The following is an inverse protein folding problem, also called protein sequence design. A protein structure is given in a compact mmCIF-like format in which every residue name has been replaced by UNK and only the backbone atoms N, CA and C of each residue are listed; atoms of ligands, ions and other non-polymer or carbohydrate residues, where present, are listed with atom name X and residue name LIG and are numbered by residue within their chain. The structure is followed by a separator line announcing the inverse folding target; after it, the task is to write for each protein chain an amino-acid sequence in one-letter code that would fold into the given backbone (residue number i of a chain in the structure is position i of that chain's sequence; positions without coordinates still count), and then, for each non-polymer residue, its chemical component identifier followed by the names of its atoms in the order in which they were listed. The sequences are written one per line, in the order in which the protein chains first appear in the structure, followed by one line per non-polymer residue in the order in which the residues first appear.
data_IF_915616072318
#
_entry.id   IF_915616072318
#
_cell.length_a   1.000
_cell.length_b   1.000
_cell.length_c   1.000
_cell.angle_alpha   90.00
_cell.angle_beta   90.00
_cell.angle_gamma   90.00
#
_symmetry.space_group_name_H-M   'P 1'
#
loop_
_entity.id
_entity.type
_entity.pdbx_description
1 polymer ?
#
# COMPACT_ATOMS: atom_id res chain seq x y z
N UNK A 1 -13.06 -3.39 -17.80
CA UNK A 1 -12.28 -2.74 -16.46
C UNK A 1 -11.33 -3.96 -15.60
N UNK A 2 -10.02 -3.22 -15.34
CA UNK A 2 -9.32 -4.47 -14.71
C UNK A 2 -9.57 -4.22 -12.93
N UNK A 3 -10.03 -5.06 -12.61
CA UNK A 3 -10.31 -5.26 -11.24
C UNK A 3 -9.61 -4.76 -10.67
N UNK A 4 -7.87 -5.35 -10.48
CA UNK A 4 -7.14 -4.55 -9.38
C UNK A 4 -6.87 -3.74 -9.78
N UNK A 5 -7.54 -2.94 -10.24
CA UNK A 5 -7.40 -0.77 -9.98
C UNK A 5 -8.26 -0.48 -8.78
N UNK A 6 -8.84 -1.30 -8.37
CA UNK A 6 -9.95 -1.27 -6.97
C UNK A 6 -9.14 -1.89 -5.71
N UNK A 7 -8.27 -2.97 -5.70
CA UNK A 7 -7.42 -3.28 -4.90
C UNK A 7 -7.13 -2.09 -3.78
N UNK A 8 -7.49 -2.79 -2.55
CA UNK A 8 -7.37 -1.67 -1.26
C UNK A 8 -7.76 -0.41 -1.56
N UNK A 9 -8.77 -0.21 -2.55
CA UNK A 9 -9.66 1.07 -2.32
C UNK A 9 -8.62 2.18 -3.07
N UNK A 10 -7.58 1.41 -4.29
CA UNK A 10 -7.19 2.34 -4.86
C UNK A 10 -7.59 3.66 -5.50
N UNK A 11 -8.70 3.10 -6.66
CA UNK A 11 -9.32 4.06 -6.92
C UNK A 11 -10.28 4.34 -6.19
N UNK A 12 -10.29 4.67 -5.54
CA UNK A 12 -11.54 5.14 -4.67
C UNK A 12 -10.61 6.47 -4.09
N UNK A 13 -9.62 6.27 -3.54
CA UNK A 13 -8.48 7.30 -3.10
C UNK A 13 -8.17 8.24 -4.26
N UNK A 14 -8.29 7.75 -5.19
CA UNK A 14 -7.99 8.55 -6.23
C UNK A 14 -8.78 9.48 -7.27
N UNK A 15 -9.92 8.95 -7.40
CA UNK A 15 -11.60 9.46 -7.24
C UNK A 15 -11.79 10.58 -6.30
N UNK A 16 -11.54 10.24 -4.96
CA UNK A 16 -11.70 11.12 -4.45
C UNK A 16 -11.40 12.80 -4.33
N UNK A 17 -9.47 12.29 -4.27
CA UNK A 17 -8.66 13.45 -5.17
C UNK A 17 -9.06 14.18 -6.29
N UNK A 18 -9.55 13.71 -7.21
CA UNK A 18 -10.22 14.17 -7.99
C UNK A 18 -11.20 14.95 -8.50
N UNK A 19 -12.12 15.05 -6.65
CA UNK A 19 -13.30 15.50 -6.52
C UNK A 19 -14.06 14.34 -7.30
N UNK A 20 -14.17 13.23 -7.76
CA UNK A 20 -15.37 12.59 -7.77
C UNK A 20 -16.15 11.64 -6.78
N UNK A 21 -17.13 11.26 -7.29
CA UNK A 21 -17.61 10.34 -6.37
C UNK A 21 -16.58 8.96 -5.95
N UNK A 22 -16.42 8.72 -4.92
CA UNK A 22 -15.20 8.05 -4.50
C UNK A 22 -16.28 6.35 -3.68
N UNK A 23 -17.67 6.76 -3.98
CA UNK A 23 -18.34 5.69 -3.33
C UNK A 23 -18.14 4.71 -4.76
N UNK A 24 -18.27 5.03 -5.65
CA UNK A 24 -18.43 4.44 -6.99
C UNK A 24 -17.44 4.99 -8.10
N UNK A 25 -16.34 4.49 -7.91
CA UNK A 25 -15.25 5.41 -8.93
C UNK A 25 -15.48 5.15 -10.48
N UNK A 26 -15.05 5.85 -10.95
CA UNK A 26 -14.81 5.61 -12.66
C UNK A 26 -14.06 5.00 -12.80
N UNK A 27 -14.02 4.18 -14.30
CA UNK A 27 -13.13 3.15 -14.74
C UNK A 27 -11.69 3.97 -15.22
N UNK A 28 -10.73 3.52 -14.79
CA UNK A 28 -9.49 4.02 -15.16
C UNK A 28 -9.39 2.80 -16.37
N UNK A 29 -9.03 4.12 -17.16
CA UNK A 29 -8.39 3.43 -18.42
C UNK A 29 -6.97 3.01 -18.81
N UNK A 30 -6.66 1.82 -18.00
CA UNK A 30 -5.12 0.87 -18.34
C UNK A 30 -5.22 0.78 -16.77
N UNK A 31 -3.78 0.25 -16.70
CA UNK A 31 -3.73 -0.80 -15.38
C UNK A 31 -2.91 0.19 -14.44
N UNK A 32 -3.57 0.16 -12.86
CA UNK A 32 -2.83 0.84 -11.94
C UNK A 32 -1.99 -0.33 -10.93
N UNK A 33 -0.62 0.09 -10.89
CA UNK A 33 0.19 -0.47 -9.83
C UNK A 33 -0.71 -0.76 -8.44
N UNK A 34 -0.58 -1.79 -7.98
CA UNK A 34 -1.76 -2.16 -6.65
C UNK A 34 -0.71 -2.69 -5.41
N UNK A 35 0.46 -2.73 -6.18
CA UNK A 35 1.93 -3.25 -4.61
C UNK A 35 2.89 -2.68 -4.89
N UNK A 36 3.59 -2.65 -4.27
CA UNK A 36 5.31 -2.54 -4.23
C UNK A 36 6.08 -3.49 -4.97
N UNK A 37 6.74 -3.53 -5.75
CA UNK A 37 7.83 -4.89 -6.79
C UNK A 37 9.11 -4.44 -7.03
N UNK A 38 9.70 -5.03 -7.20
CA UNK A 38 10.89 -5.05 -7.64
C UNK A 38 11.37 -5.09 -9.19
N UNK A 39 10.41 -5.45 -9.89
CA UNK A 39 9.84 -5.48 -11.61
C UNK A 39 9.03 -4.10 -11.88
N UNK A 40 8.56 -4.23 -12.64
CA UNK A 40 8.07 -3.06 -13.65
C UNK A 40 6.43 -2.30 -13.00
N UNK A 41 6.02 -2.99 -11.58
CA UNK A 41 5.02 -2.73 -10.77
C UNK A 41 3.49 -3.22 -11.30
N UNK A 42 3.80 -4.37 -11.93
CA UNK A 42 2.43 -5.32 -12.42
C UNK A 42 3.19 -7.06 -11.66
N UNK A 43 1.62 -7.56 -11.24
CA UNK A 43 2.52 -8.92 -11.09
C UNK A 43 2.54 -9.49 -12.02
N UNK A 44 3.57 -10.65 -11.63
CA UNK A 44 4.66 -11.48 -12.88
C UNK A 44 3.92 -11.97 -14.27
N UNK A 45 2.86 -12.55 -13.49
CA UNK A 45 1.57 -13.61 -14.53
C UNK A 45 0.53 -12.75 -14.97
N UNK A 46 1.00 -11.06 -15.29
CA UNK A 46 -0.16 -10.24 -15.31
C UNK A 46 -0.59 -10.52 -16.98
N UNK A 47 -1.56 -10.44 -17.23
CA UNK A 47 -2.22 -10.67 -18.72
C UNK A 47 -2.67 -8.88 -18.99
N UNK A 48 -1.60 -8.71 -19.99
CA UNK A 48 -2.27 -7.36 -20.98
C UNK A 48 -2.70 -7.27 -22.18
N UNK A 49 -3.43 -6.29 -22.05
CA UNK A 49 -4.60 -6.33 -23.21
C UNK A 49 -3.67 -4.41 -24.38
N UNK A 50 -3.33 -4.92 -25.41
CA UNK A 50 -2.21 -4.30 -25.67
C UNK A 50 -3.22 -2.97 -26.49
N UNK A 51 -2.02 -1.83 -26.11
CA UNK A 51 -2.71 -0.48 -26.54
C UNK A 51 -3.07 0.30 -24.87
N UNK A 52 -3.13 -0.71 -23.91
CA UNK A 52 -3.63 0.16 -22.84
C UNK A 52 -2.36 0.56 -21.77
N UNK A 53 -2.65 1.87 -21.31
CA UNK A 53 -1.64 2.62 -20.19
C UNK A 53 -1.78 1.86 -18.93
N UNK A 54 0.08 1.47 -18.52
CA UNK A 54 0.40 0.92 -17.20
C UNK A 54 0.43 2.73 -16.64
N UNK A 55 -0.13 2.73 -15.34
CA UNK A 55 -0.22 4.09 -14.01
C UNK A 55 0.67 3.43 -13.06
N UNK A 56 2.31 3.29 -12.72
CA UNK A 56 3.10 3.13 -11.69
C UNK A 56 3.14 4.50 -10.99
N UNK A 57 3.65 3.77 -9.82
CA UNK A 57 3.98 4.81 -8.37
C UNK A 57 4.94 6.13 -8.57
N UNK A 58 6.21 5.37 -9.05
CA UNK A 58 7.43 6.21 -9.34
C UNK A 58 8.16 5.86 -10.71
N UNK A 59 8.89 6.81 -11.33
CA UNK A 59 9.88 6.89 -12.18
C UNK A 59 10.80 5.97 -12.32
N UNK A 60 11.37 5.48 -10.81
CA UNK A 60 12.08 4.25 -10.76
C UNK A 60 11.00 3.08 -11.55
N UNK A 61 10.17 3.09 -11.23
CA UNK A 61 9.70 1.52 -12.08
C UNK A 61 8.93 1.98 -13.12
N UNK A 62 8.63 3.19 -13.50
CA UNK A 62 8.51 3.45 -14.78
C UNK A 62 9.82 3.00 -15.95
N UNK A 63 10.83 3.16 -15.39
CA UNK A 63 12.03 3.42 -16.13
C UNK A 63 12.31 1.60 -16.12
N UNK A 64 11.73 0.91 -15.08
CA UNK A 64 11.83 -0.53 -15.37
C UNK A 64 11.15 -1.12 -16.03
N UNK A 65 9.89 -0.86 -15.94
CA UNK A 65 8.60 -0.89 -17.37
C UNK A 65 8.91 -0.70 -18.63
N UNK A 66 9.56 0.26 -18.70
CA UNK A 66 10.28 0.69 -20.21
C UNK A 66 11.07 -0.30 -20.63
N UNK A 67 12.12 -0.15 -19.88
CA UNK A 67 13.48 -1.46 -20.42
C UNK A 67 13.14 -2.94 -20.40
N UNK A 68 11.29 -3.28 -19.97
CA UNK A 68 10.80 -4.31 -20.65
C UNK A 68 9.94 -4.10 -21.92
N UNK A 69 9.99 -2.90 -22.96
CA UNK A 69 9.54 -2.45 -23.88
C UNK A 69 7.65 -2.03 -23.44
N UNK A 70 7.58 -2.11 -22.50
CA UNK A 70 6.05 -0.82 -21.79
C UNK A 70 6.46 0.47 -22.04
N UNK A 71 6.17 1.15 -23.07
CA UNK A 71 6.43 2.40 -23.67
C UNK A 71 5.24 3.40 -22.80
N UNK A 72 4.06 3.06 -23.36
CA UNK A 72 2.68 3.21 -22.44
C UNK A 72 2.75 3.49 -20.96
N UNK A 73 3.68 3.78 -20.61
CA UNK A 73 3.92 3.90 -18.72
C UNK A 73 3.97 5.21 -18.50
N UNK A 74 3.27 5.39 -17.32
CA UNK A 74 3.18 6.73 -17.09
C UNK A 74 3.19 6.71 -15.23
N UNK A 75 4.45 7.18 -14.69
CA UNK A 75 4.51 7.91 -13.49
C UNK A 75 3.36 8.59 -12.50
N UNK A 76 2.80 8.07 -11.41
CA UNK A 76 1.57 9.38 -11.16
C UNK A 76 1.83 9.15 -9.59
N UNK A 77 2.60 8.75 -8.87
CA UNK A 77 2.67 8.72 -7.55
C UNK A 77 1.77 7.18 -6.83
N UNK A 78 1.71 6.66 -5.73
CA UNK A 78 0.95 5.58 -4.90
C UNK A 78 -0.16 6.28 -4.57
N UNK A 79 -1.28 6.15 -4.74
CA UNK A 79 -2.60 5.89 -3.60
C UNK A 79 -2.58 6.51 -2.54
N UNK A 80 -1.53 5.92 -2.14
CA UNK A 80 -1.24 6.13 -0.61
C UNK A 80 -1.03 6.93 -0.29
N UNK A 81 0.24 7.99 -1.20
CA UNK A 81 0.65 9.13 -1.45
C UNK A 81 -0.44 10.37 -1.42
N UNK A 82 -1.26 10.14 -2.36
CA UNK A 82 -2.29 10.70 -2.43
C UNK A 82 -3.26 10.66 -1.08
N UNK A 83 -3.60 9.50 -0.55
CA UNK A 83 -4.13 9.73 0.71
C UNK A 83 -3.90 10.84 2.21
N UNK A 84 -2.14 10.18 1.87
CA UNK A 84 -1.67 11.16 3.18
C UNK A 84 -1.40 12.68 2.43
N UNK A 85 -1.90 13.43 1.25
CA UNK A 85 -1.63 14.64 1.09
C UNK A 85 -3.10 15.06 0.99
N UNK A 86 -3.94 14.44 1.41
CA UNK A 86 -5.55 14.95 1.64
C UNK A 86 -5.34 14.47 3.21
N UNK A 87 -5.14 13.71 4.02
CA UNK A 87 -5.06 13.84 5.27
C UNK A 87 -3.89 13.90 6.01
N UNK A 88 -3.30 15.25 6.04
CA UNK A 88 -2.19 15.82 6.99
C UNK A 88 -2.71 15.30 8.13
N UNK A 89 -1.24 14.96 8.93
CA UNK A 89 -1.28 15.15 10.39
C UNK A 89 -1.67 16.31 11.14
N UNK A 90 -2.74 16.36 11.96
CA UNK A 90 -2.72 17.43 12.89
C UNK A 90 -1.49 17.93 13.59
N UNK A 91 -1.44 19.26 13.54
CA UNK A 91 -0.17 19.96 14.76
C UNK A 91 0.19 18.89 15.43
N UNK A 92 -0.94 18.58 16.37
CA UNK A 92 -0.28 17.93 17.89
C UNK A 92 -1.01 16.80 17.57
N UNK A 93 -0.20 15.71 16.96
CA UNK A 93 -0.45 14.28 16.63
C UNK A 93 -0.69 13.59 18.33
N UNK A 94 -1.61 12.91 18.29
CA UNK A 94 -1.74 11.98 19.74
C UNK A 94 -0.22 11.00 19.90
N UNK A 95 0.57 10.74 20.92
CA UNK A 95 2.05 10.25 20.95
C UNK A 95 1.47 8.93 20.58
N UNK A 96 2.91 8.08 19.31
CA UNK A 96 2.77 6.73 19.43
C UNK A 96 3.17 5.85 19.77
N UNK A 97 3.26 4.92 19.70
CA UNK A 97 3.55 3.54 20.74
C UNK A 97 3.38 2.80 20.04
N UNK A 98 4.58 1.99 20.46
CA UNK A 98 4.52 0.41 20.18
C UNK A 98 4.87 -0.15 18.81
N UNK A 99 4.88 -1.23 18.18
CA UNK A 99 5.19 -1.64 16.52
C UNK A 99 4.15 -2.07 15.83
N UNK A 100 3.93 -1.58 15.00
CA UNK A 100 2.85 -2.37 13.69
C UNK A 100 3.90 -3.19 12.96
N UNK A 101 3.58 -4.66 13.21
CA UNK A 101 4.17 -5.83 12.54
C UNK A 101 3.51 -6.17 11.30
N UNK A 102 3.80 -6.25 10.24
CA UNK A 102 3.58 -6.92 9.16
C UNK A 102 3.84 -8.24 8.75
N UNK A 103 3.38 -9.80 8.85
CA UNK A 103 4.23 -10.89 9.10
C UNK A 103 4.27 -10.96 7.34
N UNK A 104 5.07 -11.72 6.62
CA UNK A 104 5.21 -12.25 5.31
C UNK A 104 3.84 -12.89 5.01
N UNK A 105 2.88 -12.99 4.13
CA UNK A 105 1.58 -13.13 3.23
C UNK A 105 1.73 -13.91 2.16
N UNK A 106 0.82 -14.87 1.98
CA UNK A 106 0.45 -15.51 0.81
C UNK A 106 -0.16 -14.61 0.26
N UNK A 107 -0.98 -14.92 -0.85
CA UNK A 107 -1.90 -14.76 -1.72
C UNK A 107 -3.13 -15.59 -2.01
N UNK A 108 -3.94 -15.62 -2.73
CA UNK A 108 -5.31 -16.14 -2.78
C UNK A 108 -4.86 -17.37 -3.80
N UNK A 109 -3.27 -17.44 -4.53
CA UNK A 109 -2.75 -18.80 -5.33
C UNK A 109 -1.97 -19.48 -4.74
N UNK A 110 -0.77 -18.65 -3.57
CA UNK A 110 0.57 -19.21 -3.20
C UNK A 110 0.18 -19.23 -1.48
N UNK A 111 0.40 -20.67 -0.57
CA UNK A 111 0.76 -20.84 0.39
C UNK A 111 2.50 -20.61 1.20
N UNK A 112 2.27 -19.39 2.65
CA UNK A 112 3.16 -19.43 2.78
C UNK A 112 3.72 -20.61 3.88
N UNK A 113 5.23 -21.20 3.74
CA UNK A 113 5.90 -22.36 4.31
C UNK A 113 6.82 -21.27 5.01
N UNK A 114 6.84 -21.23 6.67
CA UNK A 114 7.63 -20.54 7.53
C UNK A 114 7.30 -20.77 9.25
N UNK A 115 8.07 -20.98 9.68
CA UNK A 115 7.94 -20.91 11.25
C UNK A 115 7.92 -19.54 11.99
N UNK A 116 6.65 -19.43 12.09
CA UNK A 116 5.77 -18.43 12.50
C UNK A 116 6.41 -18.74 14.30
N UNK A 117 6.37 -19.84 14.69
CA UNK A 117 6.41 -19.60 16.53
C UNK A 117 8.50 -18.52 16.34
N UNK A 118 9.20 -19.22 15.48
CA UNK A 118 10.67 -18.88 15.78
C UNK A 118 10.50 -17.33 15.22
N UNK A 119 9.28 -16.93 14.03
CA UNK A 119 9.04 -15.38 14.23
C UNK A 119 8.70 -14.52 15.70
N UNK A 120 7.94 -15.27 15.68
CA UNK A 120 6.74 -14.82 17.80
C UNK A 120 8.12 -14.70 18.54
N UNK A 121 8.77 -15.79 18.68
CA UNK A 121 10.30 -15.66 19.79
C UNK A 121 11.06 -14.02 19.26
N UNK A 122 11.37 -14.17 17.57
CA UNK A 122 12.20 -12.71 16.90
C UNK A 122 11.67 -11.65 17.08
N UNK A 123 10.49 -11.60 17.14
CA UNK A 123 9.64 -9.98 17.27
C UNK A 123 9.67 -9.87 18.88
N UNK A 124 9.25 -10.79 19.82
CA UNK A 124 9.22 -10.69 21.19
C UNK A 124 11.02 -10.44 21.67
N UNK A 125 12.26 -10.45 21.19
CA UNK A 125 13.46 -10.47 21.63
C UNK A 125 13.56 -9.34 20.82
N UNK A 126 13.18 -8.96 20.25
CA UNK A 126 13.56 -7.23 19.41
C UNK A 126 13.00 -6.06 19.45
N UNK A 127 11.49 -6.59 19.89
CA UNK A 127 10.45 -5.01 19.80
C UNK A 127 10.41 -4.79 21.14
N UNK A 128 10.55 -3.66 21.67
CA UNK A 128 10.90 -2.97 23.03
C UNK A 128 9.77 -2.43 23.55
N UNK A 129 8.42 -2.90 22.91
CA UNK A 129 6.85 -2.23 23.43
C UNK A 129 5.71 -2.89 22.92
N UNK A 130 4.31 -2.78 23.05
CA UNK A 130 3.57 -3.46 22.77
C UNK A 130 3.69 -3.92 21.09
N UNK A 131 3.03 -5.28 20.71
CA UNK A 131 2.92 -5.48 18.79
C UNK A 131 1.62 -5.33 18.70
N UNK A 132 1.38 -4.78 17.63
CA UNK A 132 -0.14 -4.71 17.02
C UNK A 132 0.63 -5.73 15.60
N UNK A 133 0.02 -7.04 15.55
CA UNK A 133 0.66 -7.84 14.24
C UNK A 133 -0.45 -7.81 13.75
N UNK A 134 -0.75 -7.35 12.39
CA UNK A 134 -1.62 -7.33 10.88
C UNK A 134 -1.41 -8.43 10.17
N UNK A 135 -2.46 -9.03 10.29
CA UNK A 135 -2.20 -10.46 9.20
C UNK A 135 -3.06 -10.05 7.95
N UNK A 136 -2.92 -10.55 7.19
CA UNK A 136 -3.67 -10.75 5.91
C UNK A 136 -4.57 -11.28 5.59
N UNK A 137 -5.82 -10.63 5.02
CA UNK A 137 -7.24 -11.28 6.01
C UNK A 137 -7.48 -12.67 5.60
N UNK A 138 -6.67 -13.26 4.80
CA UNK A 138 -6.82 -15.01 4.65
C UNK A 138 -6.26 -15.40 5.83
N UNK A 139 -5.41 -15.08 6.26
CA UNK A 139 -4.38 -15.83 7.43
C UNK A 139 -5.15 -15.15 8.49
N UNK A 140 -5.68 -13.97 8.56
CA UNK A 140 -7.16 -13.00 9.61
C UNK A 140 -7.91 -14.04 10.19
N UNK A 141 -8.43 -14.80 8.55
CA UNK A 141 -9.68 -15.63 8.64
C UNK A 141 -9.09 -17.08 9.33
N UNK A 142 -8.28 -17.47 8.70
CA UNK A 142 -7.66 -18.71 9.30
C UNK A 142 -6.93 -19.08 11.06
N UNK A 143 -8.61 -19.01 11.84
CA UNK A 143 -8.47 -19.01 13.14
C UNK A 143 -6.74 -19.31 13.57
N UNK A 144 -6.34 -20.28 13.34
CA UNK A 144 -4.90 -20.99 13.76
C UNK A 144 -3.97 -20.53 13.45
N UNK A 145 -3.74 -19.59 12.56
CA UNK A 145 -2.68 -18.08 12.81
C UNK A 145 -2.80 -17.41 13.63
N UNK A 146 -4.22 -16.89 13.39
CA UNK A 146 -4.53 -15.43 14.55
C UNK A 146 -4.01 -16.07 15.43
N UNK A 147 -4.58 -17.17 15.97
CA UNK A 147 -4.96 -17.73 17.37
C UNK A 147 -3.22 -17.76 18.10
N UNK A 148 -2.14 -18.03 16.98
CA UNK A 148 -0.93 -18.05 17.04
C UNK A 148 -0.29 -16.83 17.68
N UNK A 149 -0.74 -16.16 17.41
CA UNK A 149 -0.36 -15.26 17.52
C UNK A 149 -0.95 -13.85 18.68
N UNK A 150 -2.19 -14.56 18.66
CA UNK A 150 -3.25 -13.78 19.90
C UNK A 150 -2.80 -14.54 21.54
N UNK A 151 -2.27 -15.85 21.00
CA UNK A 151 -1.65 -16.12 22.40
C UNK A 151 -0.49 -16.15 22.86
N UNK A 152 0.48 -15.47 21.86
CA UNK A 152 1.69 -14.76 21.84
C UNK A 152 1.76 -13.47 22.60
N UNK A 153 0.62 -13.15 23.11
CA UNK A 153 0.43 -11.65 23.77
C UNK A 153 0.23 -10.60 22.45
N UNK A 154 0.41 -11.24 21.50
CA UNK A 154 -0.06 -9.77 20.54
C UNK A 154 -1.59 -9.02 20.27
N UNK A 155 -1.87 -8.33 20.30
CA UNK A 155 -2.61 -6.86 19.20
C UNK A 155 -2.75 -8.05 17.76
N UNK A 156 -4.32 -8.77 17.29
CA UNK A 156 -4.10 -9.08 16.03
C UNK A 156 -5.22 -8.52 15.18
N UNK A 157 -4.69 -7.72 14.26
CA UNK A 157 -5.65 -7.32 13.44
C UNK A 157 -5.65 -7.63 11.94
N UNK A 158 -6.67 -7.05 11.21
CA UNK A 158 -6.56 -7.17 9.72
C UNK A 158 -7.28 -5.75 9.05
N UNK A 159 -6.63 -4.91 8.12
CA UNK A 159 -6.71 -3.90 7.51
C UNK A 159 -8.08 -4.04 7.27
N UNK A 160 -8.25 -4.83 6.22
CA UNK A 160 -9.90 -5.62 5.76
C UNK A 160 -9.54 -6.26 4.34
N UNK A 161 -10.70 -6.35 3.85
CA UNK A 161 -10.52 -7.44 2.37
C UNK A 161 -9.39 -6.41 1.29
N UNK A 162 -8.96 -7.31 0.55
CA UNK A 162 -8.41 -6.70 -0.51
C UNK A 162 -9.08 -6.25 -1.55
N UNK A 163 -10.24 -6.59 -1.92
CA UNK A 163 -11.35 -6.72 -2.96
C UNK A 163 -11.00 -7.54 -3.85
N UNK A 164 -12.20 -8.14 -4.77
CA UNK A 164 -12.29 -9.30 -5.75
C UNK A 164 -12.54 -8.49 -6.72
N UNK A 165 -13.94 -9.19 -6.98
CA UNK A 165 -14.91 -8.46 -8.29
C UNK A 165 -15.62 -7.40 -7.59
N UNK A 166 -15.98 -6.48 -8.75
CA UNK A 166 -16.88 -5.60 -8.71
C UNK A 166 -18.13 -5.39 -7.16
N UNK A 167 -18.30 -6.38 -7.01
CA UNK A 167 -19.71 -6.52 -6.20
C UNK A 167 -18.92 -6.72 -4.51
N UNK A 168 -17.08 -6.80 -4.59
CA UNK A 168 -17.03 -7.50 -3.36
C UNK A 168 -15.36 -6.48 -3.13
N UNK A 169 -15.74 -4.61 -3.15
CA UNK A 169 -14.60 -4.03 -2.49
C UNK A 169 -14.74 -3.52 -0.97
N UNK A 170 -13.30 -2.55 -0.68
CA UNK A 170 -12.98 -2.71 0.45
C UNK A 170 -12.59 -0.70 0.19
N UNK A 171 -13.19 -0.04 0.02
CA UNK A 171 -12.99 1.27 0.24
C UNK A 171 -11.88 1.96 1.21
N UNK A 172 -12.25 1.44 2.18
CA UNK A 172 -11.60 2.45 3.34
C UNK A 172 -10.47 0.97 3.89
N UNK A 173 -9.79 0.26 3.11
CA UNK A 173 -8.56 -0.28 3.88
C UNK A 173 -7.29 0.16 3.92
N UNK A 174 -7.12 1.10 3.11
CA UNK A 174 -6.01 2.57 2.93
C UNK A 174 -6.34 3.61 3.97
N UNK A 175 -7.11 3.80 4.34
CA UNK A 175 -7.73 4.64 4.93
C UNK A 175 -7.31 3.97 7.03
N UNK A 176 -8.01 3.19 7.14
CA UNK A 176 -7.83 1.87 8.11
C UNK A 176 -6.52 1.95 8.31
N UNK A 177 -5.58 1.13 7.29
CA UNK A 177 -4.43 1.42 7.33
C UNK A 177 -3.64 2.65 7.86
N UNK A 178 -3.90 3.61 7.30
CA UNK A 178 -3.13 5.20 7.60
C UNK A 178 -3.53 5.10 9.27
N UNK A 179 -4.61 5.01 9.92
CA UNK A 179 -5.41 5.95 10.94
C UNK A 179 -4.60 4.55 12.01
N UNK A 180 -4.34 3.02 11.83
CA UNK A 180 -3.49 2.27 12.49
C UNK A 180 -2.04 2.82 12.34
N UNK A 181 -1.31 3.02 11.38
CA UNK A 181 0.18 3.13 11.28
C UNK A 181 0.33 4.28 11.88
N UNK A 182 -0.54 5.51 11.95
CA UNK A 182 -0.48 6.75 12.58
C UNK A 182 -0.20 6.34 14.16
N UNK A 183 -0.87 5.49 14.73
CA UNK A 183 -0.96 5.09 15.92
C UNK A 183 0.48 4.24 16.70
N UNK A 184 1.44 3.87 15.94
CA UNK A 184 2.45 3.43 15.83
C UNK A 184 3.80 4.18 16.30
N UNK A 185 4.76 3.72 16.85
CA UNK A 185 6.14 4.96 16.44
C UNK A 185 6.58 3.70 15.88
N UNK A 186 6.66 2.19 15.47
CA UNK A 186 7.21 1.44 14.59
C UNK A 186 6.57 0.97 13.81
N UNK A 187 7.10 0.45 12.70
CA UNK A 187 6.77 -0.56 11.78
C UNK A 187 7.67 -1.28 11.43
N UNK A 188 7.67 -2.81 11.27
CA UNK A 188 8.18 -3.52 11.06
C UNK A 188 7.53 -4.99 10.05
N UNK A 189 8.44 -5.57 9.41
CA UNK A 189 8.17 -6.93 8.47
C UNK A 189 9.45 -7.68 8.38
N UNK A 190 9.26 -9.21 8.33
CA UNK A 190 9.64 -10.24 7.80
C UNK A 190 10.97 -10.04 6.05
N UNK A 191 9.85 -9.03 5.49
CA UNK A 191 10.23 -9.34 4.30
C UNK A 191 9.47 -7.29 3.76
N UNK A 192 10.65 -6.37 3.00
CA UNK A 192 10.21 -5.17 2.94
C UNK A 192 8.87 -5.57 1.94
N UNK A 193 8.14 -4.61 2.37
CA UNK A 193 6.85 -4.66 1.75
C UNK A 193 5.95 -3.52 1.26
N UNK A 194 4.80 -3.38 0.42
CA UNK A 194 4.19 -1.93 0.65
C UNK A 194 3.93 -1.23 1.74
N UNK A 195 3.56 -1.97 2.93
CA UNK A 195 3.15 -1.92 3.61
C UNK A 195 4.25 -0.75 4.80
N UNK A 196 5.14 -1.66 4.91
CA UNK A 196 6.65 -0.82 5.60
C UNK A 196 6.85 0.74 4.89
N UNK A 197 7.00 0.49 3.39
CA UNK A 197 7.05 1.44 2.42
C UNK A 197 6.29 2.68 2.97
N UNK A 198 4.54 2.63 2.97
CA UNK A 198 3.49 3.28 3.52
C UNK A 198 3.58 4.19 5.13
N UNK A 199 3.98 2.99 5.54
CA UNK A 199 4.27 3.71 7.06
C UNK A 199 5.34 3.95 7.18
N UNK A 200 6.64 4.12 6.69
CA UNK A 200 7.83 4.82 6.30
C UNK A 200 7.25 6.45 6.03
N UNK A 201 6.55 6.18 5.22
CA UNK A 201 5.91 7.89 4.55
C UNK A 201 5.19 8.50 5.75
N UNK A 202 4.48 7.44 6.56
CA UNK A 202 2.94 8.61 7.45
C UNK A 202 4.01 8.64 8.93
N UNK A 203 5.47 8.19 9.01
CA UNK A 203 6.46 9.02 9.74
C UNK A 203 6.95 7.99 11.26
N UNK A 204 6.67 6.31 10.96
CA UNK A 204 7.19 5.32 11.42
C UNK A 204 8.60 5.26 11.31
N UNK A 205 8.94 4.72 12.76
CA UNK A 205 10.90 4.18 12.26
C UNK A 205 10.69 3.03 11.66
N UNK A 206 11.16 2.62 10.94
CA UNK A 206 10.95 1.23 10.00
C UNK A 206 11.96 0.03 10.67
N UNK A 207 11.63 -1.35 10.84
CA UNK A 207 12.79 -2.24 10.32
C UNK A 207 12.34 -3.37 9.52
N UNK A 208 13.15 -4.24 9.28
CA UNK A 208 12.87 -5.63 8.26
C UNK A 208 13.81 -6.45 8.61
N UNK A 209 13.68 -7.68 9.11
CA UNK A 209 14.19 -8.51 9.83
C UNK A 209 13.60 -9.58 10.00
N UNK A 210 14.66 -10.85 10.42
CA UNK A 210 13.90 -12.07 10.73
C UNK A 210 13.60 -13.16 9.36
N UNK A 211 13.39 -14.04 9.72
CA UNK A 211 12.93 -15.08 8.54
C UNK A 211 12.16 -14.55 7.44
N UNK A 212 12.59 -14.76 6.31
CA UNK A 212 11.86 -13.41 5.14
C UNK A 212 10.47 -15.12 4.82
N UNK A 213 10.60 -16.39 5.38
CA UNK A 213 9.70 -17.40 5.32
C UNK A 213 10.25 -17.64 3.21
N UNK A 214 8.86 -18.49 3.00
CA UNK A 214 8.96 -18.83 1.65
C UNK A 214 7.65 -19.02 1.32
N UNK A 215 7.40 -18.80 -0.02
CA UNK A 215 6.11 -19.25 -0.78
C UNK A 215 6.40 -20.64 -1.29
N UNK A 216 5.47 -21.99 -1.49
CA UNK A 216 5.79 -22.83 -2.00
C UNK A 216 6.23 -22.85 -3.44
N UNK A 217 6.95 -23.37 -3.78
CA UNK A 217 7.42 -23.03 -5.55
C UNK A 217 7.92 -21.89 -5.67
N UNK A 218 8.57 -21.30 -4.84
CA UNK A 218 8.65 -19.34 -5.40
C UNK A 218 9.92 -19.32 -6.03
N UNK A 219 9.88 -19.13 -7.41
CA UNK A 219 10.59 -18.56 -8.13
C UNK A 219 11.03 -17.03 -7.97
N UNK A 220 12.34 -16.89 -8.23
CA UNK A 220 12.92 -15.69 -7.64
C UNK A 220 12.80 -15.06 -8.93
N UNK A 221 11.89 -14.60 -9.10
CA UNK A 221 11.84 -14.13 -10.59
C UNK A 221 11.94 -12.05 -10.18
N UNK A 222 12.44 -12.12 -11.19
CA UNK A 222 13.51 -10.60 -11.33
C UNK A 222 14.51 -10.69 -9.89
N UNK A 223 14.63 -11.88 -9.48
CA UNK A 223 15.86 -12.06 -8.75
C UNK A 223 15.55 -11.96 -6.94
N UNK A 224 14.55 -12.15 -7.04
CA UNK A 224 13.47 -12.08 -5.95
C UNK A 224 14.62 -11.50 -4.70
N UNK A 225 13.78 -12.15 -3.33
CA UNK A 225 14.64 -11.58 -1.99
C UNK A 225 16.23 -11.36 -2.04
N UNK A 226 17.09 -12.16 -2.92
CA UNK A 226 18.35 -11.94 -2.85
C UNK A 226 18.90 -10.48 -3.41
N UNK A 227 18.05 -10.11 -4.53
CA UNK A 227 18.10 -8.52 -5.05
C UNK A 227 17.69 -7.68 -4.01
N UNK A 228 16.28 -8.03 -3.89
CA UNK A 228 15.78 -6.69 -2.75
C UNK A 228 17.03 -6.71 -1.71
N UNK A 229 17.00 -7.69 -0.87
CA UNK A 229 18.49 -7.38 0.42
C UNK A 229 19.37 -6.49 -0.24
N UNK A 230 20.58 -7.02 -1.15
CA UNK A 230 21.08 -5.99 -2.12
C UNK A 230 21.22 -4.51 -2.15
N UNK A 231 20.28 -4.35 -3.34
CA UNK A 231 19.50 -3.20 -3.47
C UNK A 231 19.02 -2.00 -2.85
N UNK A 232 18.28 -2.86 -1.71
CA UNK A 232 17.86 -1.70 -0.74
C UNK A 232 18.38 -2.24 0.74
N UNK A 233 19.36 -2.35 0.98
CA UNK A 233 20.40 -3.42 2.26
C UNK A 233 20.44 -1.76 3.22
N UNK A 234 19.99 -1.06 3.10
CA UNK A 234 19.91 -0.19 4.08
C UNK A 234 18.26 0.05 4.74
N UNK A 235 17.30 -0.77 4.36
CA UNK A 235 16.13 -0.78 4.60
C UNK A 235 15.94 -2.32 5.31
N UNK A 236 16.97 -2.87 5.36
CA UNK A 236 17.07 -4.54 6.50
C UNK A 236 17.79 -4.19 7.28
N UNK A 237 17.45 -4.69 8.75
CA UNK A 237 17.80 -4.99 9.66
C UNK A 237 17.17 -4.49 10.87
N UNK A 238 16.88 -4.77 12.34
CA UNK A 238 16.35 -4.28 13.47
C UNK A 238 16.17 -2.88 13.77
N UNK A 239 17.57 -1.92 12.93
CA UNK A 239 17.50 -0.94 13.41
C UNK A 239 17.47 -0.20 11.82
N UNK A 240 16.89 0.79 11.05
CA UNK A 240 17.03 1.50 9.83
C UNK A 240 16.97 2.67 10.19
N UNK A 241 18.21 3.37 9.32
CA UNK A 241 18.25 4.98 9.09
C UNK A 241 16.18 5.55 8.95
N UNK A 242 15.62 6.57 9.72
CA UNK A 242 14.47 6.98 10.06
C UNK A 242 14.19 7.79 8.22
N UNK A 243 15.74 8.47 8.49
CA UNK A 243 15.84 9.55 7.09
C UNK A 243 15.96 8.53 5.85
N UNK A 244 17.02 7.98 5.55
CA UNK A 244 17.34 7.35 4.50
C UNK A 244 15.97 6.39 4.21
N UNK A 245 15.34 6.11 4.89
CA UNK A 245 14.17 4.92 4.85
C UNK A 245 13.06 5.79 4.25
N UNK A 246 12.81 7.54 4.54
CA UNK A 246 11.79 8.54 4.36
C UNK A 246 12.36 8.77 2.43
N UNK A 247 13.56 8.85 2.43
CA UNK A 247 13.70 9.17 1.39
C UNK A 247 13.97 8.05 -0.03
N UNK A 248 13.89 6.43 0.43
CA UNK A 248 13.61 5.70 -0.41
C UNK A 248 12.01 5.95 -0.39
N UNK A 249 11.28 5.42 1.10
CA UNK A 249 9.83 5.67 0.99
C UNK A 249 9.41 6.69 -0.25
N UNK A 250 9.70 8.01 -0.25
CA UNK A 250 9.31 9.11 -1.13
C UNK A 250 9.65 8.85 -2.28
N UNK A 251 10.30 8.03 -2.64
CA UNK A 251 11.23 7.95 -4.68
C UNK A 251 10.19 6.26 -4.94
N UNK A 252 10.04 5.46 -3.97
CA UNK A 252 9.36 4.10 -4.48
C UNK A 252 7.82 4.36 -4.49
N UNK A 253 7.24 5.18 -3.47
CA UNK A 253 6.21 5.38 -3.47
C UNK A 253 6.10 6.54 -4.69
N UNK A 254 6.98 7.69 -5.18
CA UNK A 254 6.29 8.57 -6.29
C UNK A 254 5.68 9.62 -4.98
N UNK A 255 5.79 9.51 -4.20
CA UNK A 255 5.46 11.04 -3.19
C UNK A 255 5.96 12.51 -3.50
N UNK A 256 6.74 12.60 -4.06
CA UNK A 256 7.83 14.07 -4.62
C UNK A 256 7.12 14.18 -6.29
N UNK A 257 6.09 13.08 -6.84
CA UNK A 257 5.86 13.45 -8.11
C UNK A 257 3.86 13.18 -8.17
N UNK A 258 3.37 13.68 -7.53
CA UNK A 258 2.14 13.74 -7.52
C UNK A 258 1.46 14.84 -8.29
N UNK A 259 0.35 13.74 -9.45
CA UNK A 259 0.07 14.65 -10.53
C UNK A 259 -1.22 15.98 -10.09
N UNK A 260 -1.31 16.79 -10.70
CA UNK A 260 -2.41 17.39 -10.28
C UNK A 260 -3.87 16.40 -10.62
N UNK A 261 -4.76 16.69 -10.02
CA UNK A 261 -6.33 16.30 -10.05
C UNK A 261 -6.71 16.01 -11.92
N UNK A 262 -6.59 17.62 -12.45
CA UNK A 262 -6.74 17.60 -13.97
C UNK A 262 -6.05 16.59 -14.89
N UNK A 263 -4.89 16.38 -14.52
CA UNK A 263 -3.96 15.62 -14.76
C UNK A 263 -4.32 14.38 -14.86
N UNK A 264 -4.70 13.35 -13.87
CA UNK A 264 -5.15 12.39 -13.55
C UNK A 264 -6.69 12.09 -13.92
N UNK A 265 -7.31 13.03 -13.86
CA UNK A 265 -8.27 12.89 -14.82
C UNK A 265 -8.35 12.43 -16.08
N UNK A 266 -7.45 13.61 -16.88
CA UNK A 266 -7.39 12.97 -18.13
C UNK A 266 -6.43 12.11 -18.56
N UNK A 267 -4.95 11.55 -17.75
CA UNK A 267 -4.54 9.83 -17.91
C UNK A 267 -5.92 8.85 -17.81
N UNK A 268 -6.57 9.03 -17.11
CA UNK A 268 -7.25 8.00 -16.60
C UNK A 268 -8.90 7.89 -17.42
N UNK A 269 -8.97 8.94 -18.35
CA UNK A 269 -10.38 9.10 -18.99
C UNK A 269 -11.45 9.17 -18.26
N UNK A 270 -11.35 10.49 -17.19
CA UNK A 270 -12.27 10.50 -16.36
C UNK A 270 -12.79 12.14 -16.15
N UNK A 271 -14.35 12.61 -15.99
CA UNK A 271 -15.13 13.23 -16.44
C UNK A 271 -14.37 14.46 -15.70
N UNK A 272 -14.59 15.89 -15.81
CA UNK A 272 -14.77 16.88 -15.16
C UNK A 272 -15.86 16.59 -14.17
N UNK A 273 -15.30 17.14 -12.14
CA UNK A 273 -16.46 17.24 -11.40
C UNK A 273 -17.77 17.92 -12.20
N UNK A 274 -18.53 17.58 -11.27
CA UNK A 274 -20.14 18.29 -11.18
C UNK A 274 -19.86 19.91 -11.18
N UNK A 275 -19.89 20.79 -11.72
CA UNK A 275 -19.67 21.88 -11.14
C UNK A 275 -20.37 22.19 -9.71
N UNK A 276 -20.70 22.18 -8.80
CA UNK A 276 -21.78 22.90 -7.51
C UNK A 276 -22.09 24.50 -7.54
N UNK A 277 -22.71 24.18 -9.05
CA UNK A 277 -23.66 25.52 -9.03
C UNK A 277 -24.46 25.94 -7.51
N UNK A 278 -23.54 26.61 -7.14
CA UNK A 278 -23.98 27.81 -5.79
C UNK A 278 -25.80 28.22 -6.34
N UNK A 279 -26.52 27.54 -6.20
CA UNK A 279 -28.08 27.76 -6.25
C UNK A 279 -27.92 29.57 -5.14
N UNK A 280 -28.20 30.13 -5.98
CA UNK A 280 -28.55 31.80 -5.13
C UNK A 280 -29.39 31.60 -4.05
N UNK A 281 -28.97 31.86 -2.83
CA UNK A 281 -30.25 31.80 -1.38
C UNK A 281 -31.60 32.29 -2.55
N UNK A 282 -32.55 32.05 -1.74
CA UNK A 282 -34.12 33.09 -2.52
C UNK A 282 -33.57 34.36 -1.84
N UNK A 283 -33.75 34.89 -2.53
CA UNK A 283 -33.93 36.66 -2.18
C UNK A 283 -35.65 36.42 -1.09
N UNK A 284 -35.16 36.52 0.35
CA UNK A 284 -36.74 36.98 0.67
C UNK A 284 -37.06 37.90 0.24
N UNK A 285 -38.01 38.46 -0.60
CA UNK A 285 -38.59 39.18 -1.07
C UNK A 285 -39.55 39.88 -0.21
N UNK A 286 -39.74 40.97 0.28
CA UNK A 286 -40.60 42.14 0.93
C UNK A 286 -41.98 41.83 0.54
N UNK A 287 -42.97 41.35 1.66
CA UNK A 287 -43.65 42.07 2.12
C UNK A 287 -44.55 41.84 3.18
#
# INVERSE_FOLDING_TARGET
MHHANHYYGHSHVLARYCGLDDRSPQRIHGYLQHGWNIGHGMAPDHEFVPGLPLFVWSERTRRRAWSLGRRETYAIGSPWAYLLAMEPEPDAPPPREGTIWYPFHGWEGQHVVGDHDRLIAEIKATEPGPVTVCLYWQEYRATRVRERYERAGFRVICHGYRGSKWDSLDPDFLRRQLAEQRRHRRVASNRLCSAVLYAILAGCEPAVYGDPMQLDGEVPIWGGQPRIRRQWAQLHGPQVDPVVAREVAVGELGADILLPAVALRRLFRWPEPASVTAEPAPLEGAR
#
